data_IF_285444825786
#
_entry.id   IF_285444825786
#
_cell.length_a   1.000
_cell.length_b   1.000
_cell.length_c   1.000
_cell.angle_alpha   90.00
_cell.angle_beta   90.00
_cell.angle_gamma   90.00
#
_symmetry.space_group_name_H-M   'P 1'
#
loop_
_entity.id
_entity.type
_entity.pdbx_description
1 polymer ?
#
# COMPACT_ATOMS: atom_id res chain seq x y z
N UNK A 1 -30.65 37.81 32.20
CA UNK A 1 -29.54 36.87 32.47
C UNK A 1 -29.38 35.77 32.25
N UNK A 2 -30.48 34.48 32.43
CA UNK A 2 -30.57 33.04 31.81
C UNK A 2 -30.46 33.38 30.12
N UNK A 3 -30.84 34.19 29.34
CA UNK A 3 -31.03 34.02 27.97
C UNK A 3 -29.76 34.16 27.37
N UNK A 4 -28.38 34.81 28.09
CA UNK A 4 -26.93 34.90 27.60
C UNK A 4 -26.07 33.67 28.15
N UNK A 5 -26.69 33.42 29.36
CA UNK A 5 -25.52 32.15 29.41
C UNK A 5 -26.09 30.95 28.28
N UNK A 6 -27.30 31.14 27.96
CA UNK A 6 -27.96 30.51 27.04
C UNK A 6 -26.75 30.32 25.76
N UNK A 7 -26.98 31.95 24.82
CA UNK A 7 -26.29 31.86 24.29
C UNK A 7 -24.57 31.86 24.06
N UNK A 8 -24.27 31.94 25.37
CA UNK A 8 -22.50 31.97 25.63
C UNK A 8 -22.33 29.82 25.21
N UNK A 9 -23.09 29.22 26.16
CA UNK A 9 -23.20 27.95 25.87
C UNK A 9 -23.17 27.27 24.38
N UNK A 10 -24.04 27.47 23.73
CA UNK A 10 -24.25 27.50 22.29
C UNK A 10 -22.71 27.81 21.40
N UNK A 11 -22.05 29.24 21.07
CA UNK A 11 -21.33 29.50 21.05
C UNK A 11 -19.75 28.75 21.21
N UNK A 12 -19.71 27.70 22.51
CA UNK A 12 -19.00 27.15 23.21
C UNK A 12 -19.00 25.89 22.58
N UNK A 13 -19.84 25.29 22.32
CA UNK A 13 -20.49 24.07 21.49
C UNK A 13 -20.08 24.27 19.80
N UNK A 14 -20.72 24.94 19.27
CA UNK A 14 -19.93 25.26 18.04
C UNK A 14 -18.32 25.04 17.88
N UNK A 15 -17.62 26.08 18.79
CA UNK A 15 -16.27 26.24 18.83
C UNK A 15 -15.70 25.06 18.57
N UNK A 16 -15.60 24.04 20.06
CA UNK A 16 -15.57 23.05 20.40
C UNK A 16 -15.49 21.75 19.19
N UNK A 17 -17.14 21.99 18.21
CA UNK A 17 -17.17 20.97 17.17
C UNK A 17 -16.22 21.53 16.24
N UNK A 18 -16.00 22.50 15.66
CA UNK A 18 -15.57 23.55 15.00
C UNK A 18 -13.35 22.79 15.31
N UNK A 19 -13.67 22.69 16.47
CA UNK A 19 -11.77 22.33 16.57
C UNK A 19 -11.66 20.96 16.32
N UNK A 20 -12.86 20.15 17.09
CA UNK A 20 -12.80 18.55 17.11
C UNK A 20 -12.59 18.05 15.33
N UNK A 21 -13.31 19.15 14.35
CA UNK A 21 -13.38 18.60 13.31
C UNK A 21 -12.21 19.09 12.59
N UNK A 22 -11.76 19.95 12.92
CA UNK A 22 -10.39 20.57 12.41
C UNK A 22 -8.89 19.40 12.81
N UNK A 23 -9.24 19.15 13.61
CA UNK A 23 -8.16 18.11 14.42
C UNK A 23 -8.14 17.11 13.83
N UNK A 24 -9.55 16.36 13.39
CA UNK A 24 -9.94 15.09 12.72
C UNK A 24 -8.96 14.77 11.40
N UNK A 25 -9.72 16.41 10.82
CA UNK A 25 -9.51 16.58 9.17
C UNK A 25 -7.39 16.91 9.08
N UNK A 26 -6.46 17.22 9.97
CA UNK A 26 -5.33 17.17 10.16
C UNK A 26 -4.97 15.94 9.94
N UNK A 27 -5.35 15.36 11.35
CA UNK A 27 -4.96 13.44 11.07
C UNK A 27 -4.93 12.50 10.45
N UNK A 28 -6.22 12.64 9.71
CA UNK A 28 -6.81 12.05 8.28
C UNK A 28 -5.45 12.63 7.36
N UNK A 29 -5.55 13.76 7.42
CA UNK A 29 -4.58 14.37 6.15
C UNK A 29 -2.73 13.65 6.54
N UNK A 30 -2.65 14.03 8.04
CA UNK A 30 -1.06 13.64 7.58
C UNK A 30 -0.40 12.32 7.60
N UNK A 31 -2.23 11.31 7.97
CA UNK A 31 -1.62 9.81 7.72
C UNK A 31 -1.89 9.79 6.13
N UNK A 32 -2.83 10.21 5.66
CA UNK A 32 -2.57 10.32 3.78
C UNK A 32 -1.57 10.41 3.32
N UNK A 33 -1.02 12.19 3.97
CA UNK A 33 0.29 12.08 3.31
C UNK A 33 1.67 11.40 3.44
N UNK A 34 1.41 11.36 4.58
CA UNK A 34 3.05 10.17 5.17
C UNK A 34 2.53 8.68 4.17
N UNK A 35 1.01 8.11 4.22
CA UNK A 35 1.20 7.30 3.11
C UNK A 35 1.66 7.10 1.86
N UNK A 36 1.38 8.57 1.23
CA UNK A 36 1.63 9.08 -0.11
C UNK A 36 3.47 9.30 -0.11
N UNK A 37 3.84 9.93 0.62
CA UNK A 37 4.85 10.02 0.67
C UNK A 37 5.93 8.69 1.15
N UNK A 38 5.57 7.68 2.16
CA UNK A 38 6.25 6.28 1.53
C UNK A 38 6.13 5.87 0.77
N UNK A 39 4.82 6.02 0.26
CA UNK A 39 4.48 5.01 -1.45
C UNK A 39 5.29 5.82 -2.79
N UNK A 40 5.59 7.25 -2.31
CA UNK A 40 6.69 7.80 -3.27
C UNK A 40 8.31 7.58 -3.41
N UNK A 41 8.71 7.48 -1.87
CA UNK A 41 10.15 7.02 -1.79
C UNK A 41 10.01 5.66 -2.11
N UNK A 42 9.60 4.55 -2.11
CA UNK A 42 9.27 3.35 -3.14
C UNK A 42 9.24 3.44 -4.31
N UNK A 43 9.73 4.30 -5.81
CA UNK A 43 9.59 4.32 -6.77
C UNK A 43 9.75 2.76 -7.61
N UNK A 44 8.88 1.87 -7.53
CA UNK A 44 9.68 0.66 -7.67
C UNK A 44 10.35 0.40 -9.19
N UNK A 45 10.35 1.53 -9.99
CA UNK A 45 11.32 1.77 -10.96
C UNK A 45 12.65 1.65 -10.98
N UNK A 46 13.12 2.67 -9.51
CA UNK A 46 14.31 2.30 -8.94
C UNK A 46 14.80 1.21 -8.39
N UNK A 47 13.82 -0.10 -8.51
CA UNK A 47 14.42 -1.09 -7.74
C UNK A 47 15.13 -1.94 -8.59
N UNK A 48 16.43 -2.81 -7.96
CA UNK A 48 17.12 -3.55 -9.04
C UNK A 48 16.81 -4.87 -8.58
N UNK A 49 16.85 -5.39 -10.25
CA UNK A 49 16.65 -6.91 -9.60
C UNK A 49 15.36 -7.69 -11.27
N UNK A 50 14.72 -6.47 -11.86
CA UNK A 50 14.60 -6.53 -13.17
C UNK A 50 15.44 -6.32 -14.01
N UNK A 51 15.72 -6.58 -15.46
CA UNK A 51 16.22 -6.18 -16.98
C UNK A 51 15.50 -5.20 -17.62
N UNK A 52 16.09 -4.40 -18.25
CA UNK A 52 14.64 -3.67 -19.04
C UNK A 52 14.47 -4.00 -20.08
N UNK A 53 14.79 -4.99 -20.70
CA UNK A 53 13.79 -5.89 -21.64
C UNK A 53 12.79 -6.28 -21.55
N UNK A 54 12.44 -6.97 -20.00
CA UNK A 54 11.06 -7.35 -19.40
C UNK A 54 9.98 -6.27 -18.54
N UNK A 55 10.53 -5.14 -18.89
CA UNK A 55 9.68 -3.82 -18.34
C UNK A 55 8.33 -4.00 -19.69
N UNK A 56 8.57 -4.03 -20.84
CA UNK A 56 7.52 -3.74 -21.70
C UNK A 56 6.37 -5.37 -21.73
N UNK A 57 7.18 -6.30 -21.55
CA UNK A 57 6.37 -7.54 -21.12
C UNK A 57 5.52 -7.69 -19.76
N UNK A 58 5.94 -6.79 -18.81
CA UNK A 58 5.44 -6.49 -17.98
C UNK A 58 4.54 -5.82 -17.48
N UNK A 59 4.78 -4.81 -17.91
CA UNK A 59 3.41 -3.59 -18.65
C UNK A 59 2.39 -4.04 -19.44
N UNK A 60 2.54 -5.09 -20.09
CA UNK A 60 1.63 -5.72 -21.17
C UNK A 60 0.68 -6.72 -20.11
N UNK A 61 1.33 -7.40 -19.27
CA UNK A 61 0.85 -8.45 -18.22
C UNK A 61 -0.03 -7.55 -17.50
N UNK A 62 0.21 -6.44 -16.94
CA UNK A 62 -0.28 -5.78 -15.91
C UNK A 62 -1.91 -5.35 -16.90
N UNK A 63 -1.37 -4.55 -17.98
CA UNK A 63 -2.42 -4.09 -18.60
C UNK A 63 -3.62 -4.88 -18.96
N UNK A 64 -2.86 -6.23 -19.09
CA UNK A 64 -3.94 -7.54 -19.18
C UNK A 64 -4.90 -7.95 -18.04
N UNK A 65 -4.27 -7.81 -16.98
CA UNK A 65 -4.93 -7.61 -15.95
C UNK A 65 -4.54 -9.12 -14.88
N UNK A 66 -5.27 -10.03 -13.61
CA UNK A 66 -4.49 -10.74 -13.07
C UNK A 66 -4.21 -11.99 -13.59
N UNK A 67 -5.14 -12.41 -14.62
CA UNK A 67 -4.87 -13.66 -15.19
C UNK A 67 -3.16 -13.67 -15.88
N UNK A 68 -3.04 -12.86 -16.82
CA UNK A 68 -2.02 -12.84 -17.54
C UNK A 68 -0.84 -12.72 -16.94
N UNK A 69 -0.84 -11.17 -15.38
CA UNK A 69 0.23 -11.27 -14.59
C UNK A 69 0.77 -12.36 -14.11
N UNK A 70 -0.18 -13.93 -13.55
CA UNK A 70 -0.27 -15.01 -12.89
C UNK A 70 0.94 -15.40 -14.46
N UNK A 71 0.61 -15.61 -15.15
CA UNK A 71 1.29 -16.63 -16.14
C UNK A 71 2.27 -15.88 -16.39
N UNK A 72 2.67 -14.18 -16.20
CA UNK A 72 3.89 -13.80 -16.50
C UNK A 72 4.73 -13.60 -15.53
N UNK A 73 4.54 -13.74 -14.52
CA UNK A 73 5.11 -14.63 -12.89
C UNK A 73 5.43 -15.88 -13.38
N UNK A 74 4.87 -16.79 -13.97
CA UNK A 74 5.34 -17.85 -13.29
C UNK A 74 6.02 -18.19 -14.73
N UNK A 75 6.54 -17.68 -15.66
CA UNK A 75 7.70 -17.67 -16.85
C UNK A 75 8.59 -16.62 -16.71
N UNK A 76 8.41 -15.80 -15.79
CA UNK A 76 9.60 -15.05 -15.73
C UNK A 76 10.11 -14.61 -14.09
N UNK A 77 8.94 -15.01 -13.34
CA UNK A 77 9.36 -14.73 -12.25
C UNK A 77 10.83 -15.42 -11.83
N UNK A 78 11.32 -16.15 -12.14
CA UNK A 78 12.64 -17.29 -11.76
C UNK A 78 13.54 -16.03 -12.17
N UNK A 79 13.94 -15.52 -12.98
CA UNK A 79 14.58 -14.43 -14.00
C UNK A 79 14.61 -13.40 -12.92
N UNK A 80 13.99 -12.93 -11.81
CA UNK A 80 13.58 -11.76 -11.41
C UNK A 80 14.34 -12.06 -10.39
N UNK A 81 15.08 -10.95 -9.73
CA UNK A 81 15.63 -10.99 -8.24
C UNK A 81 15.22 -9.65 -7.40
N UNK A 82 15.32 -10.26 -6.44
CA UNK A 82 15.16 -9.58 -5.34
C UNK A 82 15.96 -8.00 -4.78
N UNK A 83 15.04 -6.77 -4.41
CA UNK A 83 13.90 -6.44 -4.24
C UNK A 83 12.88 -6.48 -5.15
N UNK A 84 13.13 -6.24 -6.51
CA UNK A 84 12.15 -5.96 -7.34
C UNK A 84 11.23 -7.12 -7.53
N UNK A 85 11.20 -8.19 -7.50
CA UNK A 85 10.46 -9.46 -7.72
C UNK A 85 9.74 -8.95 -6.93
N UNK A 86 10.10 -9.47 -5.45
CA UNK A 86 9.32 -9.39 -4.08
C UNK A 86 8.08 -7.81 -4.36
N UNK A 87 8.49 -6.71 -4.84
CA UNK A 87 7.72 -5.89 -5.31
C UNK A 87 6.24 -6.06 -6.03
N UNK A 88 6.97 -6.56 -7.01
CA UNK A 88 5.70 -7.05 -8.22
C UNK A 88 4.95 -8.31 -7.52
N UNK A 89 5.30 -9.11 -7.02
CA UNK A 89 4.61 -9.91 -6.55
C UNK A 89 3.47 -9.31 -5.03
N UNK A 90 4.22 -8.79 -4.00
CA UNK A 90 3.64 -8.28 -3.65
C UNK A 90 2.11 -7.29 -4.44
N UNK A 91 2.32 -6.60 -5.35
CA UNK A 91 1.47 -5.54 -6.30
C UNK A 91 0.37 -6.53 -6.61
N UNK A 92 1.05 -8.26 -7.00
CA UNK A 92 0.07 -8.91 -7.85
C UNK A 92 -0.98 -9.45 -6.33
N UNK A 93 -0.31 -9.06 -5.04
CA UNK A 93 -0.98 -10.05 -3.94
C UNK A 93 -1.94 -8.92 -3.40
N UNK A 94 -2.14 -7.91 -4.18
CA UNK A 94 -2.84 -6.94 -3.58
C UNK A 94 -4.30 -7.44 -4.23
N UNK A 95 -3.66 -7.02 -6.11
CA UNK A 95 -4.76 -6.84 -6.74
C UNK A 95 -5.31 -8.85 -7.30
N UNK A 96 -4.80 -10.02 -6.63
CA UNK A 96 -5.46 -11.04 -6.51
C UNK A 96 -6.07 -11.47 -5.16
N UNK A 97 -6.17 -10.50 -3.95
CA UNK A 97 -6.56 -10.34 -2.75
C UNK A 97 -7.86 -10.33 -3.19
N UNK A 98 -8.99 -9.49 -3.92
CA UNK A 98 -10.31 -9.78 -4.05
C UNK A 98 -11.12 -11.35 -5.24
N UNK A 99 -10.04 -11.61 -5.54
CA UNK A 99 -10.51 -12.95 -6.89
C UNK A 99 -10.12 -14.04 -5.62
N UNK A 100 -8.82 -14.34 -4.94
CA UNK A 100 -8.77 -15.87 -4.59
C UNK A 100 -7.01 -15.03 -3.52
N UNK A 101 -8.33 -15.09 -1.38
CA UNK A 101 -7.52 -14.72 -0.74
C UNK A 101 -6.62 -15.90 -0.47
N UNK A 102 -6.92 -17.13 -0.33
CA UNK A 102 -5.43 -17.86 -0.15
C UNK A 102 -4.62 -18.05 -0.91
N UNK A 103 -4.10 -17.33 -2.68
CA UNK A 103 -3.27 -17.44 -3.18
C UNK A 103 -2.56 -16.18 -2.83
N UNK A 104 -3.55 -14.82 -2.49
CA UNK A 104 -2.59 -13.87 -2.04
C UNK A 104 -1.44 -13.97 -0.88
N UNK A 105 -2.58 -14.86 0.11
CA UNK A 105 -2.05 -15.13 1.61
C UNK A 105 -0.45 -15.74 1.52
N UNK A 106 -0.59 -16.91 0.57
CA UNK A 106 0.28 -17.87 0.12
C UNK A 106 1.59 -16.99 -1.08
N UNK A 107 1.24 -16.34 -1.30
CA UNK A 107 1.97 -14.96 -2.08
C UNK A 107 2.90 -14.36 -1.13
N UNK A 108 1.88 -13.59 -0.44
CA UNK A 108 2.46 -12.52 0.75
C UNK A 108 3.64 -13.28 1.72
N UNK A 109 3.33 -14.68 1.90
CA UNK A 109 3.95 -15.66 3.11
C UNK A 109 5.28 -15.84 2.48
N UNK A 110 5.36 -16.23 0.66
CA UNK A 110 6.62 -16.35 0.48
C UNK A 110 7.34 -15.45 -0.04
N UNK A 111 6.55 -14.26 0.17
CA UNK A 111 7.31 -12.68 0.07
C UNK A 111 8.18 -12.56 1.42
N UNK A 112 7.05 -12.64 2.18
CA UNK A 112 8.00 -12.42 3.71
C UNK A 112 8.96 -13.51 4.60
N UNK A 113 8.93 -14.87 3.99
CA UNK A 113 9.89 -15.52 4.46
C UNK A 113 11.59 -15.01 3.43
N UNK A 114 11.27 -14.73 2.48
CA UNK A 114 12.90 -14.33 1.90
C UNK A 114 13.03 -13.36 1.85
N UNK A 115 12.51 -12.29 2.33
CA UNK A 115 12.67 -10.95 1.97
C UNK A 115 13.79 -10.62 3.78
N UNK A 116 14.96 -9.86 3.34
CA UNK A 116 15.61 -9.60 4.77
C UNK A 116 15.25 -8.46 4.99
N UNK A 117 15.09 -8.36 6.75
CA UNK A 117 14.92 -7.32 7.87
C UNK A 117 15.11 -6.15 6.72
N UNK A 118 16.97 -5.60 6.59
CA UNK A 118 17.61 -4.69 5.26
C UNK A 118 16.48 -4.53 4.36
N UNK A 119 15.84 -4.99 3.75
CA UNK A 119 15.20 -4.91 2.13
C UNK A 119 14.55 -3.90 2.46
N UNK A 120 14.95 -2.63 1.15
CA UNK A 120 13.70 -1.30 0.80
C UNK A 120 12.39 -1.54 0.98
N UNK A 121 11.85 -2.94 1.00
CA UNK A 121 10.60 -2.79 0.73
C UNK A 121 10.00 -3.31 1.92
N UNK A 122 10.54 -3.18 2.88
CA UNK A 122 10.22 -4.10 4.37
C UNK A 122 8.83 -3.18 4.67
N UNK A 123 8.99 -1.54 4.74
CA UNK A 123 7.86 -0.59 4.75
C UNK A 123 6.23 -1.35 4.54
N UNK A 124 6.63 -1.26 2.64
CA UNK A 124 5.32 -2.08 2.16
C UNK A 124 5.04 -3.57 2.92
N UNK A 125 6.02 -4.20 2.97
CA UNK A 125 5.74 -5.66 3.70
C UNK A 125 4.81 -5.70 4.72
N UNK A 126 4.96 -4.80 6.10
CA UNK A 126 4.42 -4.75 7.58
C UNK A 126 3.28 -3.67 6.84
N UNK A 127 2.83 -3.18 5.86
CA UNK A 127 1.59 -2.76 5.46
C UNK A 127 0.62 -3.08 5.31
N UNK A 128 1.24 -4.65 4.38
CA UNK A 128 0.07 -5.48 4.27
C UNK A 128 0.08 -6.99 4.92
N UNK A 129 1.15 -7.07 6.17
CA UNK A 129 1.12 -7.72 7.31
C UNK A 129 -0.25 -7.83 8.03
N UNK A 130 -0.84 -6.50 8.03
CA UNK A 130 -1.89 -6.27 8.86
C UNK A 130 -3.30 -7.18 8.19
N UNK A 131 -2.97 -7.11 6.71
CA UNK A 131 -4.47 -7.69 5.79
C UNK A 131 -4.41 -9.34 5.77
N UNK A 132 -3.25 -9.55 6.12
CA UNK A 132 -2.70 -11.03 5.22
C UNK A 132 -2.45 -11.89 6.39
N UNK A 133 -1.75 -11.76 7.75
CA UNK A 133 -1.43 -12.64 9.05
C UNK A 133 -3.17 -12.36 9.54
#
# INVERSE_FOLDING_TARGET
MSKLIGAFIVIVVVFCGYQLFLYWDKVNHEEETQRKEAAKVLNPAYLPGMSNQLEPSYQRAQQQGNAAMRVWLKNYGPSLQDPRKAWIELDFCVAVTRESPAEAKQIFKGVKDRTPATSPIQPRLKQLEKSYE
#
